data_IF_764278471605
#
_entry.id   IF_764278471605
#
_cell.length_a   1.000
_cell.length_b   1.000
_cell.length_c   1.000
_cell.angle_alpha   90.00
_cell.angle_beta   90.00
_cell.angle_gamma   90.00
#
_symmetry.space_group_name_H-M   'P 1'
#
loop_
_entity.id
_entity.type
_entity.pdbx_description
1 polymer ?
#
# COMPACT_ATOMS: atom_id res chain seq x y z
N UNK A 1 11.62 -64.02 -10.89
CA UNK A 1 10.22 -63.19 -10.97
C UNK A 1 10.95 -62.68 -9.59
N UNK A 2 10.61 -61.21 -9.04
CA UNK A 2 10.89 -60.31 -7.87
C UNK A 2 10.84 -59.07 -8.40
N UNK A 3 9.69 -58.07 -8.76
CA UNK A 3 9.68 -57.62 -9.13
C UNK A 3 9.91 -55.73 -8.01
N UNK A 4 9.43 -56.84 -6.93
CA UNK A 4 9.14 -55.66 -5.82
C UNK A 4 10.46 -55.06 -5.25
N UNK A 5 11.41 -55.45 -5.09
CA UNK A 5 12.96 -54.89 -4.02
C UNK A 5 13.65 -53.70 -5.07
N UNK A 6 12.87 -53.14 -6.19
CA UNK A 6 13.81 -51.92 -6.68
C UNK A 6 13.20 -50.98 -6.68
N UNK A 7 12.17 -51.04 -5.52
CA UNK A 7 11.45 -49.62 -5.10
C UNK A 7 11.71 -49.17 -3.63
N UNK A 8 12.77 -49.58 -2.95
CA UNK A 8 13.42 -48.65 -1.36
C UNK A 8 15.00 -48.44 -1.04
N UNK A 9 15.02 -47.52 -1.85
CA UNK A 9 16.06 -46.59 -1.80
C UNK A 9 16.61 -44.98 -2.23
N UNK A 10 15.52 -45.05 -3.26
CA UNK A 10 15.51 -43.61 -3.34
C UNK A 10 15.20 -42.71 -2.55
N UNK A 11 16.02 -42.13 -1.98
CA UNK A 11 15.50 -40.68 -0.85
C UNK A 11 15.36 -40.27 0.44
N UNK A 12 16.49 -40.64 1.07
CA UNK A 12 16.58 -40.72 2.78
C UNK A 12 17.81 -39.54 2.84
N UNK A 13 18.94 -39.44 2.04
CA UNK A 13 20.17 -38.55 1.90
C UNK A 13 20.21 -36.91 1.36
N UNK A 14 19.38 -37.25 0.00
CA UNK A 14 19.42 -35.85 -0.32
C UNK A 14 18.64 -34.87 0.00
N UNK A 15 17.26 -35.19 0.56
CA UNK A 15 15.92 -34.35 1.35
C UNK A 15 16.90 -33.91 2.66
N UNK A 16 17.31 -34.64 3.38
CA UNK A 16 18.69 -34.54 4.30
C UNK A 16 19.43 -33.56 4.30
N UNK A 17 20.66 -33.91 3.09
CA UNK A 17 21.94 -33.30 2.90
C UNK A 17 21.16 -31.63 2.31
N UNK A 18 19.84 -31.63 1.80
CA UNK A 18 19.60 -30.22 1.27
C UNK A 18 19.09 -29.36 2.34
N UNK A 19 18.40 -30.20 3.37
CA UNK A 19 17.82 -29.02 4.85
C UNK A 19 18.79 -28.86 5.40
N UNK A 20 19.86 -30.05 5.94
CA UNK A 20 20.72 -29.98 6.88
C UNK A 20 21.90 -29.93 6.90
N UNK A 21 22.70 -28.76 6.93
CA UNK A 21 24.25 -28.54 6.99
C UNK A 21 25.04 -29.28 7.69
N UNK A 22 25.98 -29.91 7.24
CA UNK A 22 26.93 -30.71 7.92
C UNK A 22 28.16 -29.68 8.67
N UNK A 23 28.55 -29.39 9.83
CA UNK A 23 28.91 -28.39 10.81
C UNK A 23 30.45 -28.88 11.11
N UNK A 24 31.31 -29.31 10.50
CA UNK A 24 32.88 -29.61 10.71
C UNK A 24 33.27 -28.45 9.71
N UNK A 25 33.62 -27.53 10.84
CA UNK A 25 34.22 -26.30 10.31
C UNK A 25 35.92 -26.38 11.33
N UNK A 26 36.57 -26.35 9.66
CA UNK A 26 37.96 -26.55 10.22
C UNK A 26 38.46 -24.91 10.49
N UNK A 27 37.94 -23.91 10.01
CA UNK A 27 38.44 -22.55 10.58
C UNK A 27 37.13 -21.83 12.01
N UNK A 28 37.65 -21.17 12.81
CA UNK A 28 37.31 -20.68 13.86
C UNK A 28 36.36 -19.37 13.65
N UNK A 29 35.18 -19.08 13.40
CA UNK A 29 34.64 -17.64 13.28
C UNK A 29 34.25 -17.82 14.73
N UNK A 30 34.28 -16.34 15.27
CA UNK A 30 33.59 -15.86 16.29
C UNK A 30 32.06 -15.77 16.28
N UNK A 31 31.17 -16.30 17.02
CA UNK A 31 29.93 -16.83 16.72
C UNK A 31 29.17 -15.65 17.01
N UNK A 32 28.08 -15.03 15.71
CA UNK A 32 27.76 -14.03 15.73
C UNK A 32 26.25 -14.68 15.68
N UNK A 33 24.90 -13.90 16.26
CA UNK A 33 23.79 -14.46 16.40
C UNK A 33 22.96 -15.01 15.31
N UNK A 34 23.95 -15.08 14.39
CA UNK A 34 23.53 -16.11 12.72
C UNK A 34 23.89 -17.27 12.54
N UNK A 35 24.78 -17.72 14.08
CA UNK A 35 25.16 -18.85 13.66
C UNK A 35 25.20 -19.76 14.55
N UNK A 36 24.14 -19.31 15.84
CA UNK A 36 23.54 -20.54 17.01
C UNK A 36 22.98 -21.07 16.09
N UNK A 37 22.89 -22.36 16.37
CA UNK A 37 22.39 -23.54 15.69
C UNK A 37 20.53 -23.62 15.47
N UNK A 38 19.68 -22.63 15.69
CA UNK A 38 18.02 -21.92 15.90
C UNK A 38 17.83 -20.22 16.13
N UNK A 39 18.43 -19.63 14.77
CA UNK A 39 18.25 -17.99 14.60
C UNK A 39 16.94 -17.94 14.72
N UNK A 40 15.99 -17.04 15.64
CA UNK A 40 14.56 -16.92 15.94
C UNK A 40 13.77 -16.48 14.27
N UNK A 41 14.16 -16.31 13.26
CA UNK A 41 14.21 -15.98 12.46
C UNK A 41 14.02 -17.00 11.46
N UNK A 42 14.52 -18.25 11.19
CA UNK A 42 15.19 -18.82 9.81
C UNK A 42 13.95 -19.71 9.28
N UNK A 43 12.87 -19.48 9.33
CA UNK A 43 11.72 -20.41 8.48
C UNK A 43 11.60 -19.42 7.13
N UNK A 44 11.03 -20.09 6.07
CA UNK A 44 10.80 -19.82 4.40
C UNK A 44 9.54 -18.95 4.71
N UNK A 45 9.11 -19.02 5.50
CA UNK A 45 7.79 -17.58 5.67
C UNK A 45 8.06 -17.17 7.13
N UNK A 46 9.16 -17.48 7.84
CA UNK A 46 9.45 -16.89 9.55
C UNK A 46 10.29 -15.52 9.21
N UNK A 47 10.83 -14.58 8.52
CA UNK A 47 11.28 -13.79 8.45
C UNK A 47 10.45 -12.68 8.35
N UNK A 48 9.15 -12.85 7.81
CA UNK A 48 8.22 -11.38 6.82
C UNK A 48 7.57 -11.32 8.43
N UNK A 49 6.87 -11.74 9.56
CA UNK A 49 6.60 -11.27 10.47
C UNK A 49 7.14 -10.53 11.60
N UNK A 50 8.54 -10.91 11.34
CA UNK A 50 9.19 -10.09 12.34
C UNK A 50 9.90 -9.05 11.61
N UNK A 51 9.63 -9.10 9.62
CA UNK A 51 9.37 -7.86 9.25
C UNK A 51 8.68 -6.79 9.29
N UNK A 52 7.64 -7.49 9.45
CA UNK A 52 5.96 -6.60 9.39
C UNK A 52 6.25 -6.17 10.86
N UNK A 53 6.68 -6.82 12.29
CA UNK A 53 6.73 -5.96 13.54
C UNK A 53 7.88 -4.70 13.43
N UNK A 54 9.14 -5.15 12.50
CA UNK A 54 9.76 -3.94 12.41
C UNK A 54 9.54 -2.70 11.51
N UNK A 55 8.65 -3.10 10.48
CA UNK A 55 8.27 -2.10 9.89
C UNK A 55 7.17 -1.23 10.51
N UNK A 56 6.44 -1.54 11.23
CA UNK A 56 5.49 -0.90 12.51
C UNK A 56 5.75 0.23 13.05
N UNK A 57 7.09 0.38 13.85
CA UNK A 57 8.18 1.42 14.40
C UNK A 57 8.89 2.22 13.57
N UNK A 58 9.05 2.09 12.26
CA UNK A 58 9.04 2.65 10.89
C UNK A 58 8.13 3.77 11.12
N UNK A 59 6.95 3.09 10.65
CA UNK A 59 5.58 3.91 10.25
C UNK A 59 5.18 5.24 11.63
N UNK A 60 5.57 4.40 12.77
CA UNK A 60 5.25 5.44 14.50
C UNK A 60 6.63 6.04 14.49
N UNK A 61 7.73 6.04 14.33
CA UNK A 61 9.20 6.86 15.24
C UNK A 61 9.06 7.99 13.44
N UNK A 62 8.51 8.93 13.83
CA UNK A 62 8.81 10.31 12.85
C UNK A 62 9.92 10.92 12.99
N UNK A 63 10.97 10.35 12.45
CA UNK A 63 12.27 10.43 12.84
C UNK A 63 12.82 10.74 11.06
N UNK A 64 12.94 11.52 10.16
CA UNK A 64 13.93 11.83 9.72
C UNK A 64 14.19 10.76 8.36
N UNK A 65 13.29 10.21 7.41
CA UNK A 65 13.44 10.23 6.23
C UNK A 65 12.30 10.18 5.36
N UNK A 66 11.94 11.07 4.42
CA UNK A 66 10.48 11.21 3.68
C UNK A 66 10.58 10.23 2.68
N UNK A 67 10.54 8.51 3.01
CA UNK A 67 11.12 7.77 1.91
C UNK A 67 9.67 7.46 1.16
N UNK A 68 9.88 6.76 0.03
CA UNK A 68 8.52 6.47 -0.84
C UNK A 68 7.63 5.65 -0.39
N UNK A 69 7.80 4.97 0.67
CA UNK A 69 7.11 4.14 1.57
C UNK A 69 6.27 5.06 2.08
N UNK A 70 6.34 6.05 2.65
CA UNK A 70 5.31 7.33 2.95
C UNK A 70 3.88 7.50 1.97
N UNK A 71 4.42 8.00 0.94
CA UNK A 71 3.29 7.52 -0.21
C UNK A 71 2.79 6.36 -0.35
N UNK A 72 3.23 5.14 -0.40
CA UNK A 72 2.97 3.81 -0.45
C UNK A 72 1.59 4.00 0.72
N UNK A 73 1.76 3.99 1.63
CA UNK A 73 0.86 4.04 2.85
C UNK A 73 -0.17 5.07 2.41
N UNK A 74 -0.13 6.91 1.98
CA UNK A 74 -1.21 6.84 1.64
C UNK A 74 -1.96 6.78 0.23
N UNK A 75 -1.51 6.13 -0.58
CA UNK A 75 -2.15 5.13 -1.43
C UNK A 75 -2.82 3.97 -1.04
N UNK A 76 -2.39 3.13 -0.18
CA UNK A 76 -2.45 2.06 0.60
C UNK A 76 -4.19 2.23 0.96
N UNK A 77 -3.97 3.46 2.28
CA UNK A 77 -5.27 4.18 2.89
C UNK A 77 -6.36 4.24 1.77
N UNK A 78 -5.67 5.37 0.72
CA UNK A 78 -6.99 5.72 -0.43
C UNK A 78 -7.54 4.54 -1.13
N UNK A 79 -6.91 3.38 -1.53
CA UNK A 79 -7.44 2.40 -1.68
C UNK A 79 -8.46 1.90 -1.30
N UNK A 80 -8.16 1.27 0.32
CA UNK A 80 -9.15 1.19 1.25
C UNK A 80 -10.08 2.20 1.53
N UNK A 81 -10.25 3.17 1.39
CA UNK A 81 -11.39 4.15 1.46
C UNK A 81 -12.20 4.04 0.26
N UNK A 82 -11.50 3.64 -1.33
CA UNK A 82 -12.24 3.52 -2.15
C UNK A 82 -12.84 1.82 -2.32
N UNK A 83 -12.42 0.86 -1.83
CA UNK A 83 -13.12 -0.16 -1.53
C UNK A 83 -14.26 -0.44 -0.83
N UNK A 84 -13.95 0.42 0.50
CA UNK A 84 -15.26 0.41 1.32
C UNK A 84 -16.29 1.14 0.86
N UNK A 85 -16.38 1.87 0.04
CA UNK A 85 -16.92 2.75 -0.74
C UNK A 85 -18.03 1.92 -1.85
N UNK A 86 -17.35 1.62 -2.88
CA UNK A 86 -17.84 0.64 -3.70
C UNK A 86 -18.28 -0.89 -2.85
N UNK A 87 -18.27 -1.27 -1.58
CA UNK A 87 -19.03 -2.09 -0.72
C UNK A 87 -20.18 -1.48 -0.48
N UNK A 88 -19.93 -0.19 0.10
CA UNK A 88 -21.39 0.24 1.02
C UNK A 88 -22.20 0.78 -0.46
N UNK A 89 -21.72 0.97 -1.63
CA UNK A 89 -22.65 1.08 -2.78
C UNK A 89 -23.43 -0.18 -3.19
N UNK A 90 -23.11 -1.41 -2.88
CA UNK A 90 -23.81 -2.30 -3.10
C UNK A 90 -25.40 -2.30 -2.12
N UNK A 91 -25.49 -1.55 -1.29
CA UNK A 91 -26.57 -1.46 -0.92
C UNK A 91 -27.93 -0.41 -1.52
N UNK A 92 -28.86 -1.18 -2.04
CA UNK A 92 -30.04 -0.43 -2.56
C UNK A 92 -31.23 0.42 -2.17
N UNK A 93 -30.79 0.44 -0.67
CA UNK A 93 -31.75 1.71 0.00
C UNK A 93 -31.15 3.03 -0.33
N UNK A 94 -30.49 3.56 -0.74
CA UNK A 94 -29.96 5.12 -1.01
C UNK A 94 -29.45 5.30 -2.46
N UNK A 95 -30.22 4.85 -3.38
CA UNK A 95 -30.29 5.41 -4.67
C UNK A 95 -30.37 7.00 -5.25
N UNK A 96 -31.11 7.80 -3.86
CA UNK A 96 -31.11 8.87 -3.96
C UNK A 96 -30.15 9.93 -3.66
N UNK A 97 -29.32 9.47 -2.62
CA UNK A 97 -28.64 9.91 -2.27
C UNK A 97 -26.83 9.74 -2.67
N UNK A 98 -26.96 8.60 -3.74
CA UNK A 98 -25.76 7.74 -4.49
C UNK A 98 -25.15 9.27 -5.17
N UNK A 99 -25.90 10.41 -5.75
CA UNK A 99 -24.96 10.94 -6.65
C UNK A 99 -24.29 11.85 -5.89
N UNK A 100 -24.91 12.64 -4.99
CA UNK A 100 -23.88 13.82 -4.16
C UNK A 100 -22.65 13.02 -3.27
N UNK A 101 -22.72 11.77 -2.79
CA UNK A 101 -22.24 11.05 -2.39
C UNK A 101 -20.93 10.64 -3.31
N UNK A 102 -20.96 9.99 -4.27
CA UNK A 102 -19.92 9.87 -5.32
C UNK A 102 -19.18 11.47 -5.84
N UNK A 103 -20.06 12.22 -5.67
CA UNK A 103 -19.60 13.40 -5.77
C UNK A 103 -18.26 13.85 -5.05
N UNK A 104 -18.51 13.65 -3.61
CA UNK A 104 -17.99 14.29 -2.59
C UNK A 104 -16.78 13.42 -1.86
N UNK A 105 -17.18 12.08 -2.46
CA UNK A 105 -15.86 10.69 -2.22
C UNK A 105 -14.88 11.44 -3.44
N UNK A 106 -15.24 11.81 -4.70
CA UNK A 106 -14.51 11.28 -6.16
C UNK A 106 -13.13 12.98 -5.63
N UNK A 107 -14.09 14.06 -5.14
CA UNK A 107 -13.15 15.48 -4.55
C UNK A 107 -12.44 14.80 -3.78
N UNK A 108 -12.74 14.60 -2.43
CA UNK A 108 -12.01 13.78 -1.34
C UNK A 108 -10.83 13.23 -2.34
N UNK A 109 -11.24 12.31 -2.75
CA UNK A 109 -9.82 11.48 -3.30
C UNK A 109 -9.13 12.38 -4.07
N UNK A 110 -9.25 13.04 -5.27
CA UNK A 110 -8.56 14.10 -5.78
C UNK A 110 -7.92 15.15 -5.11
N UNK A 111 -8.60 15.24 -4.02
CA UNK A 111 -7.79 16.43 -3.25
C UNK A 111 -6.59 15.49 -2.72
N UNK A 112 -6.43 14.50 -2.33
CA UNK A 112 -6.02 13.70 -1.52
C UNK A 112 -4.76 13.37 -2.36
N UNK A 113 -4.94 12.63 -3.62
CA UNK A 113 -3.58 12.79 -4.46
C UNK A 113 -2.93 13.77 -5.02
N UNK A 114 -3.88 15.16 -5.34
CA UNK A 114 -2.85 15.75 -5.64
C UNK A 114 -2.24 16.66 -4.53
N UNK A 115 -2.51 16.79 -3.18
CA UNK A 115 -1.55 17.23 -1.89
C UNK A 115 -0.73 16.12 -2.30
N UNK A 116 -0.74 15.31 -1.90
CA UNK A 116 0.19 13.83 -1.14
C UNK A 116 1.01 13.04 -2.55
N UNK A 117 0.45 12.80 -3.59
CA UNK A 117 0.78 11.81 -4.94
C UNK A 117 1.35 13.03 -6.02
N UNK A 118 1.32 14.46 -6.03
CA UNK A 118 1.59 15.29 -6.92
C UNK A 118 2.81 15.74 -6.08
N UNK A 119 2.88 15.14 -4.81
CA UNK A 119 3.99 16.11 -4.35
C UNK A 119 4.67 17.88 -3.80
N UNK A 120 2.98 18.18 -3.92
CA UNK A 120 2.85 19.19 -3.23
C UNK A 120 2.89 20.00 -2.02
N UNK A 121 2.53 18.92 -1.05
CA UNK A 121 2.92 19.11 0.39
C UNK A 121 4.48 19.24 0.50
N UNK A 122 5.53 18.86 -0.06
CA UNK A 122 6.63 18.61 0.06
C UNK A 122 7.95 19.62 -0.72
N UNK A 123 6.87 20.25 -2.16
CA UNK A 123 7.40 20.98 -2.98
C UNK A 123 7.43 22.57 -2.50
N UNK A 124 7.74 23.66 -3.37
CA UNK A 124 8.27 24.88 -2.97
C UNK A 124 6.44 25.49 -3.58
N UNK A 125 6.21 26.34 -2.14
CA UNK A 125 4.82 27.29 -2.32
C UNK A 125 4.57 27.48 -3.59
N UNK A 126 5.05 28.16 -4.78
CA UNK A 126 5.00 28.34 -6.07
C UNK A 126 3.54 27.41 -6.49
N UNK A 127 4.43 25.68 -6.70
CA UNK A 127 3.54 25.07 -7.35
C UNK A 127 1.89 24.78 -6.88
N UNK A 128 1.65 24.96 -4.99
CA UNK A 128 0.83 24.79 -4.55
C UNK A 128 -0.14 26.21 -4.82
N UNK A 129 0.60 27.54 -4.92
CA UNK A 129 -0.77 28.56 -5.63
C UNK A 129 -1.15 28.57 -6.72
N UNK A 130 0.12 27.69 -8.08
CA UNK A 130 -0.53 27.63 -9.35
C UNK A 130 -2.18 26.88 -9.44
N UNK A 131 -1.73 25.89 -8.55
CA UNK A 131 -2.83 24.59 -8.64
C UNK A 131 -3.91 25.24 -7.94
N UNK A 132 -3.78 25.43 -6.48
CA UNK A 132 -4.98 26.24 -6.02
C UNK A 132 -5.99 27.27 -6.82
N UNK A 133 -4.96 27.98 -7.31
CA UNK A 133 -5.42 29.55 -8.23
C UNK A 133 -6.36 28.73 -9.73
N UNK A 134 -5.59 27.84 -10.05
CA UNK A 134 -6.69 27.17 -11.14
C UNK A 134 -8.19 26.68 -10.48
N UNK A 135 -7.78 25.87 -9.64
CA UNK A 135 -8.58 25.19 -9.44
C UNK A 135 -9.81 26.13 -8.61
N UNK A 136 -9.85 27.70 -8.17
CA UNK A 136 -10.48 28.71 -7.51
C UNK A 136 -11.26 29.03 -8.93
N UNK A 137 -10.26 29.75 -9.69
CA UNK A 137 -10.33 29.49 -10.98
C UNK A 137 -11.74 29.27 -11.70
N UNK A 138 -11.41 27.61 -11.82
CA UNK A 138 -12.33 26.56 -12.50
C UNK A 138 -13.34 26.24 -11.89
N UNK A 139 -13.73 26.30 -10.87
CA UNK A 139 -15.10 26.25 -9.84
C UNK A 139 -15.30 27.79 -9.94
N UNK A 140 -14.83 28.86 -9.73
CA UNK A 140 -15.72 30.18 -10.30
C UNK A 140 -16.07 30.44 -11.92
N UNK A 141 -15.51 30.06 -13.01
CA UNK A 141 -16.21 29.75 -14.20
C UNK A 141 -17.37 29.22 -14.53
N UNK A 142 -17.09 28.12 -13.86
CA UNK A 142 -18.29 27.04 -13.36
C UNK A 142 -19.38 27.14 -12.72
N UNK A 143 -18.99 28.39 -11.78
CA UNK A 143 -20.74 28.41 -11.02
C UNK A 143 -21.28 29.75 -11.68
N UNK A 144 -20.20 30.59 -12.18
CA UNK A 144 -20.52 31.48 -13.02
C UNK A 144 -21.84 31.08 -14.55
N UNK A 145 -21.54 29.85 -15.55
CA UNK A 145 -21.55 29.18 -15.92
C UNK A 145 -23.19 28.06 -15.88
N UNK A 146 -23.28 27.73 -14.57
CA UNK A 146 -24.22 26.98 -14.21
C UNK A 146 -25.31 28.21 -13.68
N UNK A 147 -25.16 29.30 -13.08
CA UNK A 147 -25.86 30.43 -12.59
C UNK A 147 -26.39 31.44 -14.38
N UNK A 148 -25.46 31.33 -15.11
CA UNK A 148 -25.94 31.71 -16.19
C UNK A 148 -27.19 31.07 -16.89
N UNK A 149 -26.68 29.75 -17.18
CA UNK A 149 -27.71 28.41 -17.53
C UNK A 149 -29.29 28.66 -16.59
N UNK A 150 -28.75 28.49 -15.19
CA UNK A 150 -30.15 28.49 -14.30
C UNK A 150 -31.00 29.88 -14.99
N UNK A 151 -30.49 31.00 -14.82
CA UNK A 151 -30.89 32.38 -15.58
C UNK A 151 -31.88 32.07 -17.03
N UNK A 152 -31.03 31.60 -17.79
CA UNK A 152 -31.43 31.79 -19.45
C UNK A 152 -32.66 30.32 -19.48
N UNK A 153 -32.17 29.56 -18.55
CA UNK A 153 -33.79 28.54 -18.55
C UNK A 153 -34.88 28.46 -18.14
N UNK A 154 -34.80 29.83 -17.22
CA UNK A 154 -36.48 30.14 -16.46
C UNK A 154 -37.00 31.18 -17.37
N UNK A 155 -36.55 31.77 -18.72
CA UNK A 155 -37.06 32.50 -19.73
C UNK A 155 -37.87 32.00 -20.96
N UNK A 156 -38.04 30.89 -21.23
CA UNK A 156 -38.72 29.73 -21.71
C UNK A 156 -39.80 29.32 -20.63
#
# INVERSE_FOLDING_TARGET
MDWWALNYGGNMSLLKDLFFYQGNKWWKIPETTELSENPKNEHPFGGFLEKAKNILLILSSGKGHAGPVYYWIIAAILGIITLIEVWWFTVPELRYMLAPAMLIFSIIKFALVVAFFMHLRFDHKMFSTIFITCMVVGILFFSVFLLLSAFHGLGT
#
